data_IF_180898499299
#
_entry.id   IF_180898499299
#
_cell.length_a   1.000
_cell.length_b   1.000
_cell.length_c   1.000
_cell.angle_alpha   90.00
_cell.angle_beta   90.00
_cell.angle_gamma   90.00
#
_symmetry.space_group_name_H-M   'P 1'
#
loop_
_entity.id
_entity.type
_entity.pdbx_description
1 polymer ?
#
# COMPACT_ATOMS: atom_id res chain seq x y z
N UNK A 1 3.02 27.59 9.46
CA UNK A 1 1.43 26.93 9.27
C UNK A 1 2.14 25.68 8.97
N UNK A 2 0.33 24.91 9.22
CA UNK A 2 0.45 23.87 8.30
C UNK A 2 0.78 23.56 6.90
N UNK A 3 1.68 22.29 6.00
CA UNK A 3 1.89 22.34 4.61
C UNK A 3 0.62 21.89 4.63
N UNK A 4 0.40 21.42 3.10
CA UNK A 4 -1.07 20.84 2.25
C UNK A 4 -0.98 19.23 2.54
N UNK A 5 0.02 18.51 2.48
CA UNK A 5 0.13 17.25 2.78
C UNK A 5 -0.33 17.19 4.55
N UNK A 6 0.27 17.58 5.24
CA UNK A 6 -0.37 17.97 6.70
C UNK A 6 -1.56 18.26 6.88
N UNK A 7 -2.44 19.12 6.18
CA UNK A 7 -3.49 19.54 6.09
C UNK A 7 -4.50 18.42 5.91
N UNK A 8 -3.97 17.39 4.83
CA UNK A 8 -4.59 16.28 4.09
C UNK A 8 -4.68 15.63 5.20
N UNK A 9 -3.75 15.05 5.53
CA UNK A 9 -3.64 13.67 6.63
C UNK A 9 -4.72 13.84 7.98
N UNK A 10 -4.31 15.21 8.47
CA UNK A 10 -5.23 15.52 10.16
C UNK A 10 -6.55 16.41 9.75
N UNK A 11 -6.71 15.87 8.47
CA UNK A 11 -8.95 16.38 8.59
C UNK A 11 -9.42 15.03 8.97
N UNK A 12 -10.28 15.38 9.90
CA UNK A 12 -10.81 15.08 10.43
C UNK A 12 -12.03 14.39 9.44
N UNK A 13 -12.67 13.03 9.42
CA UNK A 13 -13.72 12.19 8.42
C UNK A 13 -13.54 12.88 7.05
N UNK A 14 -12.60 12.42 6.41
CA UNK A 14 -12.14 12.93 5.11
C UNK A 14 -10.25 13.22 5.14
N UNK A 15 -9.92 13.29 3.97
CA UNK A 15 -8.26 13.76 3.68
C UNK A 15 -7.69 12.46 3.08
N UNK A 16 -6.34 12.68 3.41
CA UNK A 16 -5.36 11.41 2.64
C UNK A 16 -5.34 10.37 3.74
N UNK A 17 -5.19 9.01 3.69
CA UNK A 17 -4.52 8.35 4.41
C UNK A 17 -2.51 8.12 4.72
N UNK A 18 -2.59 8.81 3.56
CA UNK A 18 -0.78 8.92 2.95
C UNK A 18 -0.58 9.89 1.81
N UNK A 19 0.40 10.63 1.83
CA UNK A 19 1.16 11.84 1.29
C UNK A 19 2.40 11.43 0.88
N UNK A 20 2.58 11.68 -0.34
CA UNK A 20 4.07 11.62 -0.98
C UNK A 20 4.41 13.24 -1.30
N UNK A 21 5.73 13.67 -1.40
CA UNK A 21 5.55 14.87 -1.82
C UNK A 21 7.05 15.44 -1.25
N UNK A 22 7.36 16.65 -2.07
CA UNK A 22 8.62 17.28 -1.89
C UNK A 22 8.38 18.00 -0.59
N UNK A 23 9.33 18.56 0.23
CA UNK A 23 9.51 19.47 1.70
C UNK A 23 10.40 20.74 1.10
N UNK A 24 11.03 20.66 -0.10
CA UNK A 24 11.71 21.78 -0.49
C UNK A 24 11.40 21.71 -2.37
N UNK A 25 12.25 22.63 -3.22
CA UNK A 25 11.92 23.23 -4.67
C UNK A 25 12.45 21.90 -5.22
N UNK A 26 11.42 21.28 -6.10
CA UNK A 26 11.66 19.64 -6.71
C UNK A 26 12.33 20.97 -8.68
N UNK A 27 13.25 19.73 -9.10
CA UNK A 27 13.24 20.31 -10.14
C UNK A 27 12.91 19.30 -11.17
N UNK A 28 12.61 20.29 -12.42
CA UNK A 28 11.62 19.75 -13.65
C UNK A 28 12.09 17.92 -14.24
N UNK A 29 13.52 17.98 -14.49
CA UNK A 29 13.92 16.96 -15.33
C UNK A 29 13.95 15.55 -13.95
N UNK A 30 14.62 16.20 -12.30
CA UNK A 30 14.55 15.29 -11.75
C UNK A 30 12.58 14.79 -11.04
N UNK A 31 12.20 15.77 -11.73
CA UNK A 31 10.24 14.82 -11.01
C UNK A 31 10.17 14.45 -12.65
N UNK A 32 10.70 14.48 -13.32
CA UNK A 32 10.07 13.38 -14.72
C UNK A 32 10.61 12.17 -14.62
N UNK A 33 12.06 12.17 -14.09
CA UNK A 33 12.96 10.79 -13.89
C UNK A 33 11.71 10.11 -12.30
N UNK A 34 11.82 10.65 -11.13
CA UNK A 34 11.36 10.14 -9.91
C UNK A 34 9.52 9.21 -10.43
N UNK A 35 8.42 10.71 -11.38
CA UNK A 35 7.64 9.84 -11.44
C UNK A 35 7.86 8.50 -12.82
N UNK A 36 8.55 8.83 -13.93
CA UNK A 36 8.37 8.49 -15.13
C UNK A 36 9.68 7.01 -15.51
N UNK A 37 10.30 7.48 -14.46
CA UNK A 37 12.04 6.59 -15.25
C UNK A 37 12.95 7.22 -15.41
N UNK A 38 14.17 6.90 -15.23
CA UNK A 38 15.55 7.72 -16.10
C UNK A 38 15.85 7.18 -17.29
N UNK A 39 15.47 8.39 -17.73
CA UNK A 39 15.47 8.41 -19.63
C UNK A 39 15.35 9.67 -19.77
N UNK A 40 15.46 9.85 -21.34
CA UNK A 40 15.62 11.31 -22.15
C UNK A 40 14.04 11.69 -21.63
N UNK A 41 14.04 12.88 -20.95
CA UNK A 41 12.55 13.59 -20.95
C UNK A 41 12.01 13.96 -22.28
N UNK A 42 10.50 13.76 -22.48
CA UNK A 42 9.79 13.23 -23.29
C UNK A 42 8.47 13.90 -22.95
N UNK A 43 7.66 14.98 -23.77
CA UNK A 43 6.20 15.22 -23.36
C UNK A 43 5.75 14.30 -24.02
N UNK A 44 5.70 13.40 -24.78
CA UNK A 44 4.82 12.41 -25.45
C UNK A 44 5.06 11.33 -25.06
N UNK A 45 4.75 10.95 -23.78
CA UNK A 45 4.96 9.45 -23.17
C UNK A 45 4.59 8.10 -23.63
N UNK A 46 5.08 7.13 -24.16
CA UNK A 46 4.47 5.91 -24.45
C UNK A 46 5.18 4.94 -23.19
N UNK A 47 4.72 3.60 -22.83
CA UNK A 47 4.53 2.82 -22.02
C UNK A 47 6.28 2.01 -21.92
N UNK A 48 6.12 1.85 -23.34
CA UNK A 48 7.56 1.31 -24.16
C UNK A 48 8.93 2.53 -24.24
N UNK A 49 8.61 3.56 -23.87
CA UNK A 49 9.72 4.52 -23.63
C UNK A 49 10.44 4.82 -22.68
N UNK A 50 9.59 4.79 -21.28
CA UNK A 50 9.58 4.83 -19.80
C UNK A 50 10.46 3.87 -19.34
N UNK A 51 11.48 3.87 -17.91
CA UNK A 51 11.72 3.46 -17.05
C UNK A 51 11.03 2.91 -16.28
N UNK A 52 11.28 2.55 -15.10
CA UNK A 52 11.20 2.47 -14.01
C UNK A 52 11.20 3.78 -12.33
N UNK A 53 10.06 4.13 -12.89
CA UNK A 53 10.06 5.16 -11.71
C UNK A 53 8.62 5.06 -10.97
N UNK A 54 7.66 6.19 -10.28
CA UNK A 54 7.38 5.75 -8.89
C UNK A 54 5.44 5.79 -9.88
N UNK A 55 5.26 6.10 -11.26
CA UNK A 55 4.11 6.06 -11.79
C UNK A 55 4.01 4.50 -12.37
N UNK A 56 5.66 3.98 -12.43
CA UNK A 56 5.66 2.72 -13.65
C UNK A 56 5.19 1.73 -12.65
N UNK A 57 5.73 1.58 -11.54
CA UNK A 57 5.27 1.00 -10.08
C UNK A 57 3.84 0.83 -10.09
N UNK A 58 2.92 1.99 -9.86
CA UNK A 58 1.85 1.83 -9.86
C UNK A 58 0.64 1.64 -11.00
N UNK A 59 0.95 1.56 -11.91
CA UNK A 59 -0.12 1.55 -13.50
C UNK A 59 1.19 0.33 -14.30
N UNK A 60 1.36 -0.75 -13.51
CA UNK A 60 2.10 -1.79 -14.17
C UNK A 60 1.55 -2.42 -15.00
N UNK A 61 1.18 -2.44 -16.52
CA UNK A 61 0.70 -3.04 -17.60
C UNK A 61 1.10 -3.84 -17.96
N UNK A 62 2.27 -3.76 -17.84
CA UNK A 62 3.21 -5.01 -18.84
C UNK A 62 4.24 -5.72 -17.89
N UNK A 63 3.86 -5.81 -16.74
CA UNK A 63 4.58 -6.72 -15.66
C UNK A 63 3.89 -7.24 -15.16
N UNK A 64 3.85 -8.71 -15.00
CA UNK A 64 3.42 -10.22 -13.83
C UNK A 64 3.32 -9.50 -12.34
N UNK A 65 4.06 -8.61 -12.28
CA UNK A 65 4.93 -8.66 -10.58
C UNK A 65 4.25 -7.24 -9.99
N UNK A 66 3.78 -6.86 -9.00
CA UNK A 66 3.40 -5.73 -8.64
C UNK A 66 4.54 -5.64 -7.34
N UNK A 67 5.69 -5.63 -7.68
CA UNK A 67 6.36 -4.89 -7.04
C UNK A 67 6.92 -3.60 -5.93
N UNK A 68 6.23 -2.74 -6.35
CA UNK A 68 5.81 -1.77 -5.81
C UNK A 68 4.70 -1.03 -5.45
N UNK A 69 3.53 -1.99 -4.62
CA UNK A 69 2.40 -1.66 -3.93
C UNK A 69 2.01 -1.07 -2.73
N UNK A 70 2.85 -0.70 -2.41
CA UNK A 70 3.17 0.24 -1.30
C UNK A 70 3.66 1.09 -1.06
N UNK A 71 3.42 1.82 -0.20
CA UNK A 71 3.40 3.58 -0.31
C UNK A 71 5.68 3.63 0.13
N UNK A 72 5.89 2.28 0.42
CA UNK A 72 7.34 2.97 1.25
C UNK A 72 8.11 2.81 -0.29
N UNK A 73 7.40 1.76 -1.01
CA UNK A 73 8.02 1.06 -2.18
C UNK A 73 8.04 2.42 -3.21
N UNK A 74 6.64 2.78 -3.40
CA UNK A 74 6.48 4.16 -4.63
C UNK A 74 7.46 4.90 -4.14
N UNK A 75 7.46 5.66 -2.90
CA UNK A 75 8.55 6.48 -2.76
C UNK A 75 9.87 6.11 -3.19
N UNK A 76 10.07 5.03 -2.45
CA UNK A 76 11.52 4.30 -2.61
C UNK A 76 12.26 4.25 -4.59
N UNK A 77 11.22 3.83 -5.03
CA UNK A 77 11.39 3.72 -6.91
C UNK A 77 11.32 5.07 -7.49
N UNK A 78 11.13 5.45 -6.88
CA UNK A 78 11.01 7.08 -7.82
C UNK A 78 12.20 7.68 -7.55
N UNK A 79 13.22 7.68 -5.88
CA UNK A 79 14.19 8.46 -5.37
C UNK A 79 14.84 7.55 -6.75
N UNK A 80 14.84 6.24 -6.50
CA UNK A 80 16.05 5.40 -7.22
C UNK A 80 16.19 6.05 -8.97
N UNK A 81 15.26 5.93 -9.29
CA UNK A 81 14.82 6.86 -10.87
C UNK A 81 15.77 8.15 -11.21
N UNK A 82 15.75 8.87 -10.05
CA UNK A 82 16.46 9.95 -9.96
C UNK A 82 18.00 9.53 -10.01
N UNK A 83 18.15 8.65 -8.79
CA UNK A 83 19.79 8.20 -8.73
C UNK A 83 20.08 7.39 -10.12
N UNK A 84 19.60 6.31 -10.53
CA UNK A 84 19.68 6.05 -12.10
C UNK A 84 20.01 6.67 -13.28
N UNK A 85 19.21 8.22 -13.13
CA UNK A 85 18.85 9.05 -14.33
C UNK A 85 20.26 9.89 -14.18
N UNK A 86 21.39 9.52 -12.96
CA UNK A 86 22.67 10.33 -12.59
C UNK A 86 21.97 11.83 -12.04
N UNK A 87 20.86 12.21 -11.40
CA UNK A 87 20.40 13.50 -11.20
C UNK A 87 20.70 13.60 -10.10
N UNK A 88 19.87 14.56 -9.25
CA UNK A 88 20.48 15.35 -7.92
C UNK A 88 19.96 14.25 -6.39
N UNK A 89 20.21 13.09 -7.05
CA UNK A 89 19.64 11.92 -5.95
C UNK A 89 20.01 12.27 -4.36
N UNK A 90 21.19 12.27 -4.13
CA UNK A 90 21.58 12.76 -2.30
C UNK A 90 20.01 13.82 -1.72
N UNK A 91 19.95 15.14 -2.96
CA UNK A 91 19.10 15.60 -2.57
C UNK A 91 17.43 15.37 -2.50
N UNK A 92 17.34 14.68 -3.68
CA UNK A 92 15.72 13.57 -3.25
C UNK A 92 15.39 13.19 -2.52
N UNK A 93 16.50 12.51 -2.14
CA UNK A 93 16.60 11.63 -0.46
C UNK A 93 16.38 12.49 0.33
N UNK A 94 16.75 13.76 0.56
CA UNK A 94 16.26 14.78 1.64
C UNK A 94 15.23 15.15 1.55
N UNK A 95 14.79 15.59 0.28
CA UNK A 95 12.96 16.24 0.08
C UNK A 95 12.44 15.57 0.14
N UNK A 96 11.85 15.00 -0.26
CA UNK A 96 10.47 13.68 -1.20
C UNK A 96 10.90 13.18 0.55
N UNK A 97 9.69 13.34 0.61
CA UNK A 97 8.75 12.00 2.29
C UNK A 97 7.40 11.77 2.09
N UNK A 98 7.31 10.58 2.72
CA UNK A 98 6.40 9.77 2.41
C UNK A 98 5.55 9.89 4.47
N UNK A 99 4.50 10.89 4.32
CA UNK A 99 4.21 10.82 5.66
C UNK A 99 2.64 10.04 5.52
N UNK A 100 2.66 9.50 6.66
CA UNK A 100 1.72 7.73 6.17
C UNK A 100 2.28 6.85 6.61
N UNK A 101 2.12 5.61 6.64
CA UNK A 101 1.78 4.48 6.75
C UNK A 101 2.77 3.50 5.74
N UNK A 102 4.04 3.24 5.87
CA UNK A 102 4.59 2.77 4.59
C UNK A 102 4.49 1.66 4.11
N UNK A 103 3.37 1.07 5.37
CA UNK A 103 3.58 -0.58 4.74
C UNK A 103 1.91 -0.73 4.19
N UNK A 104 1.14 0.47 3.67
CA UNK A 104 0.18 0.74 3.54
C UNK A 104 -0.55 0.62 1.96
N UNK A 105 -0.40 -0.26 1.57
CA UNK A 105 -0.70 -0.69 -0.31
C UNK A 105 -1.65 0.76 -0.70
N UNK A 106 -1.63 0.55 -2.12
CA UNK A 106 -2.13 1.81 -2.38
C UNK A 106 -3.27 0.74 -4.05
N UNK A 107 -4.36 0.85 -3.93
CA UNK A 107 -5.45 0.32 -4.63
C UNK A 107 -5.43 1.55 -5.91
N UNK A 108 -5.02 1.30 -6.96
CA UNK A 108 -5.14 1.97 -8.45
C UNK A 108 -6.11 2.22 -8.84
N UNK A 109 -6.86 0.91 -8.55
CA UNK A 109 -8.35 0.24 -9.59
C UNK A 109 -9.77 0.05 -8.47
N UNK A 110 -10.74 -0.21 -9.01
CA UNK A 110 -11.62 -1.07 -7.81
C UNK A 110 -11.37 -2.45 -8.17
N UNK A 111 -10.78 -2.85 -6.66
CA UNK A 111 -11.09 -4.29 -6.60
C UNK A 111 -12.01 -5.09 -6.98
N UNK A 112 -11.45 -6.46 -7.77
CA UNK A 112 -12.57 -7.06 -7.95
C UNK A 112 -13.35 -7.39 -6.41
N UNK A 113 -14.68 -8.29 -6.50
CA UNK A 113 -15.55 -8.14 -5.39
C UNK A 113 -14.86 -9.83 -4.38
N UNK A 114 -14.26 -9.83 -3.66
CA UNK A 114 -14.00 -10.61 -2.65
C UNK A 114 -14.63 -11.61 -2.23
N UNK A 115 -14.78 -12.96 -2.92
CA UNK A 115 -15.83 -13.62 -1.72
C UNK A 115 -15.29 -14.32 -0.62
N UNK A 116 -15.97 -13.88 0.42
CA UNK A 116 -15.66 -14.59 1.39
C UNK A 116 -16.79 -15.26 2.94
N UNK A 117 -15.81 -16.41 2.56
CA UNK A 117 -16.50 -17.28 3.49
C UNK A 117 -15.94 -18.20 4.76
N UNK A 118 -16.72 -18.21 6.08
CA UNK A 118 -16.22 -18.75 7.35
C UNK A 118 -17.13 -18.86 7.91
N UNK A 119 -17.08 -19.76 8.91
CA UNK A 119 -18.00 -20.23 10.27
C UNK A 119 -18.38 -18.96 10.96
N UNK A 120 -19.51 -18.55 10.54
CA UNK A 120 -20.55 -17.04 11.84
C UNK A 120 -20.43 -17.47 13.08
N UNK A 121 -20.17 -18.75 13.32
CA UNK A 121 -20.34 -19.03 15.02
C UNK A 121 -19.23 -19.85 15.63
N UNK A 122 -18.10 -19.40 16.52
CA UNK A 122 -16.82 -20.10 17.13
C UNK A 122 -17.92 -19.90 18.87
N UNK A 123 -17.53 -21.37 19.28
CA UNK A 123 -17.37 -21.37 20.48
C UNK A 123 -16.62 -21.12 21.40
N UNK A 124 -16.77 -21.07 22.88
CA UNK A 124 -16.53 -20.58 23.55
C UNK A 124 -15.15 -21.54 23.98
N UNK A 125 -13.83 -21.33 24.03
CA UNK A 125 -12.95 -22.42 23.96
C UNK A 125 -12.07 -22.10 22.40
N UNK A 126 -12.56 -21.97 21.55
CA UNK A 126 -12.14 -21.80 20.11
C UNK A 126 -11.06 -20.65 20.01
N UNK A 127 -9.74 -21.21 19.46
CA UNK A 127 -8.11 -20.58 19.19
C UNK A 127 -8.08 -21.06 17.97
N UNK A 128 -8.81 -21.25 17.09
CA UNK A 128 -8.48 -20.78 15.66
C UNK A 128 -10.22 -20.68 14.63
N UNK A 129 -10.13 -19.88 13.50
CA UNK A 129 -10.71 -19.90 12.97
C UNK A 129 -10.48 -19.43 11.18
N UNK A 130 -11.00 -20.69 10.52
CA UNK A 130 -10.49 -20.40 9.08
C UNK A 130 -11.14 -19.60 8.24
N UNK A 131 -11.35 -19.13 7.23
CA UNK A 131 -11.33 -18.23 6.16
C UNK A 131 -10.94 -18.08 5.18
N UNK A 132 -11.94 -18.38 4.09
CA UNK A 132 -11.66 -18.37 2.69
C UNK A 132 -12.01 -17.21 2.34
N UNK A 133 -11.05 -16.62 0.87
CA UNK A 133 -11.46 -15.56 0.66
C UNK A 133 -10.45 -15.62 -0.67
N UNK A 134 -10.35 -14.66 -1.07
CA UNK A 134 -9.28 -14.42 -2.87
C UNK A 134 -7.84 -14.62 -2.20
N UNK A 135 -7.00 -14.83 -2.99
CA UNK A 135 -5.61 -15.15 -2.58
C UNK A 135 -5.06 -13.68 -2.15
N UNK A 136 -4.10 -13.56 -1.49
CA UNK A 136 -3.41 -12.40 -1.26
C UNK A 136 -4.30 -11.25 -0.48
N UNK A 137 -5.50 -11.71 -0.07
CA UNK A 137 -6.38 -10.53 0.80
C UNK A 137 -6.01 -10.64 2.46
N UNK A 138 -5.71 -9.72 2.81
CA UNK A 138 -5.51 -9.23 4.59
C UNK A 138 -6.86 -9.77 5.18
N UNK A 139 -6.46 -10.74 6.03
CA UNK A 139 -7.44 -10.70 7.15
C UNK A 139 -7.40 -10.26 8.31
N UNK A 140 -8.16 -9.41 9.22
CA UNK A 140 -8.27 -9.20 10.50
C UNK A 140 -9.25 -9.83 11.57
N UNK A 141 -8.95 -9.98 12.44
CA UNK A 141 -9.85 -11.12 13.37
C UNK A 141 -9.93 -10.13 14.55
N UNK A 142 -11.22 -9.34 15.12
CA UNK A 142 -11.58 -8.60 16.32
C UNK A 142 -12.26 -8.78 16.95
N UNK A 143 -11.88 -8.24 18.60
CA UNK A 143 -13.25 -8.37 19.52
C UNK A 143 -12.84 -7.09 20.18
N UNK A 144 -13.93 -6.31 20.71
CA UNK A 144 -14.20 -5.33 21.11
C UNK A 144 -12.36 -4.00 20.98
N UNK A 145 -12.52 -3.97 19.27
CA UNK A 145 -11.74 -3.26 19.09
C UNK A 145 -10.22 -3.72 18.92
N UNK A 146 -9.96 -5.15 20.09
CA UNK A 146 -8.71 -5.29 19.48
C UNK A 146 -8.58 -6.61 18.87
N UNK A 147 -7.33 -6.12 18.37
CA UNK A 147 -6.75 -7.39 17.62
C UNK A 147 -6.45 -8.81 18.06
N UNK A 148 -7.43 -9.58 17.44
CA UNK A 148 -7.06 -11.26 17.92
C UNK A 148 -5.76 -12.03 16.64
N UNK A 149 -6.10 -11.78 15.86
CA UNK A 149 -5.23 -12.40 15.07
C UNK A 149 -5.56 -11.46 13.13
N UNK A 150 -4.31 -12.01 12.52
CA UNK A 150 -4.01 -11.23 11.48
C UNK A 150 -3.52 -12.04 10.35
N UNK A 151 -3.43 -11.64 9.34
CA UNK A 151 -2.76 -12.86 8.18
C UNK A 151 -3.51 -12.49 6.69
N UNK A 152 -2.35 -12.98 5.98
CA UNK A 152 -2.99 -12.97 4.58
C UNK A 152 -3.29 -13.95 3.82
N UNK A 153 -4.15 -14.21 3.10
CA UNK A 153 -4.89 -15.39 2.48
C UNK A 153 -3.85 -16.24 1.92
N UNK A 154 -3.36 -17.51 1.87
CA UNK A 154 -2.45 -18.31 0.69
C UNK A 154 -3.00 -18.30 -0.74
N UNK A 155 -2.02 -18.80 -1.74
CA UNK A 155 -2.46 -18.89 -2.84
C UNK A 155 -3.46 -19.89 -2.98
N UNK A 156 -3.81 -20.76 -2.34
CA UNK A 156 -4.71 -21.44 -1.96
C UNK A 156 -6.10 -21.56 -1.84
N UNK A 157 -5.98 -20.07 -1.16
CA UNK A 157 -7.62 -19.23 -1.11
C UNK A 157 -7.75 -19.54 0.43
N UNK A 158 -7.03 -20.08 1.51
CA UNK A 158 -7.51 -20.06 2.73
C UNK A 158 -6.77 -19.59 3.60
N UNK A 159 -6.90 -19.21 4.75
CA UNK A 159 -6.04 -18.65 6.15
C UNK A 159 -7.01 -18.93 6.95
N UNK A 160 -5.79 -19.83 8.20
CA UNK A 160 -6.40 -20.21 9.43
C UNK A 160 -5.89 -19.22 10.51
N UNK A 161 -6.91 -18.50 10.75
CA UNK A 161 -6.23 -17.24 12.00
C UNK A 161 -5.95 -17.95 13.56
N UNK A 162 -5.06 -18.14 13.90
CA UNK A 162 -4.95 -19.03 15.51
C UNK A 162 -4.83 -17.49 16.62
N UNK A 163 -5.08 -17.99 17.30
CA UNK A 163 -5.68 -16.64 18.84
C UNK A 163 -5.69 -17.47 20.09
N UNK A 164 -5.67 -16.74 21.05
CA UNK A 164 -5.86 -17.27 22.47
C UNK A 164 -7.34 -17.69 22.58
N UNK A 165 -7.86 -19.23 23.24
CA UNK A 165 -8.98 -19.15 23.68
C UNK A 165 -9.80 -17.98 23.64
N UNK A 166 -11.16 -18.17 23.43
CA UNK A 166 -12.06 -17.01 23.41
C UNK A 166 -12.60 -17.63 25.09
N UNK A 167 -12.30 -16.50 25.72
CA UNK A 167 -13.10 -16.99 27.63
C UNK A 167 -14.70 -16.60 27.74
N UNK A 168 -15.33 -15.67 26.80
CA UNK A 168 -15.95 -15.15 27.29
C UNK A 168 -16.87 -14.74 25.35
N UNK A 169 -18.34 -14.88 25.91
CA UNK A 169 -19.39 -14.62 24.73
C UNK A 169 -18.76 -13.03 24.00
N UNK A 170 -19.46 -12.95 23.11
CA UNK A 170 -19.25 -11.39 22.27
C UNK A 170 -19.46 -11.56 20.50
N UNK A 171 -19.60 -10.07 20.40
CA UNK A 171 -19.05 -9.94 18.85
C UNK A 171 -17.92 -10.07 18.36
N UNK A 172 -17.52 -11.10 17.50
CA UNK A 172 -16.51 -10.90 16.90
C UNK A 172 -16.48 -10.03 15.29
N UNK A 173 -15.10 -9.34 14.72
CA UNK A 173 -15.31 -8.31 13.80
C UNK A 173 -14.53 -9.03 13.00
N UNK A 174 -14.50 -9.73 11.91
CA UNK A 174 -13.87 -9.94 10.64
C UNK A 174 -13.65 -9.42 9.54
N UNK A 175 -12.47 -8.87 9.46
CA UNK A 175 -12.36 -7.72 7.63
C UNK A 175 -11.54 -8.29 7.17
N UNK A 176 -11.41 -8.13 5.75
CA UNK A 176 -11.00 -9.20 4.53
C UNK A 176 -10.59 -8.14 3.36
#
# INVERSE_FOLDING_TARGET
GSCFGETLLRKSNGGAIGYIGGSDVTYWDEDYWWGVGSGRVNVNLSYSATGEGAYDSMFHENNEENWAVVNSAIIMVGNLAVAQANGMDDYYWEIYHLMGDPSLSTYIGVPSTNSVNFDPFLPIGSEALEVQAEPFSYVGLSKDGQLLSSGVVEESGFIVLVFDPISEPGTLELTV
#
